data_IF_206573923109
#
_entry.id   IF_206573923109
#
_cell.length_a   1.000
_cell.length_b   1.000
_cell.length_c   1.000
_cell.angle_alpha   90.00
_cell.angle_beta   90.00
_cell.angle_gamma   90.00
#
_symmetry.space_group_name_H-M   'P 1'
#
loop_
_entity.id
_entity.type
_entity.pdbx_description
1 polymer ?
#
# COMPACT_ATOMS: atom_id res chain seq x y z
N UNK A 1 -64.89 -24.06 -40.97
CA UNK A 1 -63.88 -23.63 -41.22
C UNK A 1 -63.04 -23.22 -40.31
N UNK A 2 -62.07 -23.62 -39.48
CA UNK A 2 -61.16 -23.77 -38.74
C UNK A 2 -59.47 -23.99 -39.01
N UNK A 3 -59.37 -22.50 -38.92
CA UNK A 3 -57.96 -21.81 -38.75
C UNK A 3 -56.79 -22.68 -37.55
N UNK A 4 -56.35 -23.36 -38.21
CA UNK A 4 -55.18 -23.82 -36.91
C UNK A 4 -53.92 -22.51 -37.02
N UNK A 5 -53.64 -22.36 -35.77
CA UNK A 5 -52.58 -21.61 -35.07
C UNK A 5 -51.45 -22.56 -34.94
N UNK A 6 -50.89 -21.98 -35.54
CA UNK A 6 -49.14 -22.47 -35.73
C UNK A 6 -48.19 -21.86 -34.57
N UNK A 7 -48.05 -22.41 -33.46
CA UNK A 7 -47.04 -21.96 -32.37
C UNK A 7 -45.41 -22.08 -32.96
N UNK A 8 -44.70 -20.98 -33.36
CA UNK A 8 -43.16 -20.83 -33.35
C UNK A 8 -42.33 -21.47 -31.87
N UNK A 9 -42.36 -22.05 -31.83
CA UNK A 9 -41.48 -22.44 -31.06
C UNK A 9 -39.85 -21.33 -30.80
N UNK A 10 -39.40 -20.15 -30.55
CA UNK A 10 -38.25 -20.18 -30.35
C UNK A 10 -37.13 -20.75 -29.52
N UNK A 11 -35.73 -20.68 -30.04
CA UNK A 11 -34.48 -21.30 -29.81
C UNK A 11 -34.75 -21.25 -28.11
N UNK A 12 -34.47 -22.51 -27.49
CA UNK A 12 -34.01 -22.52 -25.98
C UNK A 12 -32.76 -21.88 -25.66
N UNK A 13 -32.40 -20.96 -24.91
CA UNK A 13 -30.98 -20.30 -24.49
C UNK A 13 -30.81 -21.50 -23.68
N UNK A 14 -29.38 -21.85 -23.42
CA UNK A 14 -29.00 -22.41 -22.38
C UNK A 14 -28.51 -21.63 -21.66
N UNK A 15 -29.00 -22.35 -20.43
CA UNK A 15 -28.89 -22.08 -19.23
C UNK A 15 -27.11 -21.91 -18.67
N UNK A 16 -26.42 -20.96 -18.22
CA UNK A 16 -25.24 -20.93 -17.89
C UNK A 16 -24.94 -21.38 -16.05
N UNK A 17 -25.36 -22.62 -15.92
CA UNK A 17 -24.85 -22.66 -14.73
C UNK A 17 -23.72 -21.85 -13.90
N UNK A 18 -24.06 -20.50 -13.22
CA UNK A 18 -22.77 -20.42 -12.23
C UNK A 18 -22.49 -21.44 -11.43
N UNK A 19 -21.50 -22.20 -11.60
CA UNK A 19 -20.84 -23.18 -11.02
C UNK A 19 -20.80 -22.12 -9.93
N UNK A 20 -21.07 -22.27 -8.62
CA UNK A 20 -20.73 -21.78 -7.14
C UNK A 20 -19.63 -22.14 -6.64
N UNK A 21 -18.39 -21.41 -7.27
CA UNK A 21 -16.99 -21.05 -6.66
C UNK A 21 -17.15 -21.35 -4.87
N UNK A 22 -17.10 -22.83 -4.51
CA UNK A 22 -17.45 -23.04 -2.81
C UNK A 22 -15.60 -22.16 -2.94
N UNK A 23 -15.81 -21.08 -2.58
CA UNK A 23 -14.56 -20.44 -1.49
C UNK A 23 -14.95 -21.55 -0.29
N UNK A 24 -13.39 -22.18 -0.01
CA UNK A 24 -13.37 -22.96 1.22
C UNK A 24 -13.00 -21.51 1.94
N UNK A 25 -14.00 -21.44 2.69
CA UNK A 25 -13.12 -20.44 3.99
C UNK A 25 -12.82 -21.70 5.02
N UNK A 26 -11.42 -21.50 4.76
CA UNK A 26 -10.70 -21.93 5.79
C UNK A 26 -11.21 -21.44 7.12
N UNK A 27 -10.88 -21.99 8.07
CA UNK A 27 -11.70 -21.25 9.45
C UNK A 27 -10.86 -20.44 9.60
N UNK A 28 -10.66 -18.99 9.27
CA UNK A 28 -9.81 -18.36 10.16
C UNK A 28 -9.59 -18.29 11.53
N UNK A 29 -8.68 -18.96 11.73
CA UNK A 29 -8.31 -19.28 13.52
C UNK A 29 -7.27 -18.02 13.58
N UNK A 30 -7.35 -16.87 14.08
CA UNK A 30 -6.72 -15.55 14.05
C UNK A 30 -5.36 -16.10 14.80
N UNK A 31 -4.33 -16.58 14.09
CA UNK A 31 -2.73 -17.46 14.35
C UNK A 31 -2.28 -15.55 14.46
N UNK A 32 -1.81 -15.96 15.77
CA UNK A 32 -1.06 -14.62 16.65
C UNK A 32 0.28 -15.04 15.63
N UNK A 33 0.28 -13.78 14.64
CA UNK A 33 1.70 -13.90 14.01
C UNK A 33 3.38 -14.16 14.86
N UNK A 34 3.79 -14.68 14.13
CA UNK A 34 4.94 -15.46 15.29
C UNK A 34 6.02 -14.29 15.24
N UNK A 35 6.93 -13.87 16.14
CA UNK A 35 8.28 -12.67 15.96
C UNK A 35 8.58 -12.87 15.59
N UNK A 36 9.38 -14.47 15.03
CA UNK A 36 10.39 -14.72 14.09
C UNK A 36 10.20 -15.99 13.52
N UNK A 37 9.94 -15.80 12.08
CA UNK A 37 10.31 -17.66 11.03
C UNK A 37 11.44 -18.17 10.87
N UNK A 38 11.88 -18.97 10.63
CA UNK A 38 12.82 -19.63 9.04
C UNK A 38 11.91 -19.41 7.89
N UNK A 39 12.46 -18.43 7.38
CA UNK A 39 11.71 -18.05 6.02
C UNK A 39 11.69 -19.24 5.05
N UNK A 40 13.08 -20.00 4.62
CA UNK A 40 13.21 -20.88 4.02
C UNK A 40 12.27 -22.48 4.41
N UNK A 41 12.01 -22.50 5.25
CA UNK A 41 11.78 -23.66 6.05
C UNK A 41 9.46 -23.18 5.69
N UNK A 42 9.40 -21.61 5.71
CA UNK A 42 7.94 -21.80 5.57
C UNK A 42 7.94 -21.59 4.12
N UNK A 43 8.65 -20.80 2.97
CA UNK A 43 8.71 -21.28 1.53
C UNK A 43 8.55 -22.62 1.50
N UNK A 44 9.36 -24.00 2.19
CA UNK A 44 9.25 -25.38 1.52
C UNK A 44 8.03 -25.65 2.08
N UNK A 45 7.39 -25.36 3.12
CA UNK A 45 6.18 -25.90 3.67
C UNK A 45 5.08 -25.01 3.08
N UNK A 46 5.09 -24.31 2.55
CA UNK A 46 3.81 -23.32 1.47
C UNK A 46 3.02 -22.76 2.60
N UNK A 47 3.98 -21.95 3.54
CA UNK A 47 2.69 -21.38 4.67
C UNK A 47 2.57 -20.06 4.24
N UNK A 48 1.28 -19.75 5.01
CA UNK A 48 0.57 -19.02 4.68
C UNK A 48 0.01 -18.16 6.24
N UNK A 49 0.09 -16.73 6.58
CA UNK A 49 -0.54 -16.18 7.88
C UNK A 49 -1.33 -15.39 7.39
N UNK A 50 -2.33 -14.94 7.93
CA UNK A 50 -3.76 -14.07 7.62
C UNK A 50 -3.90 -13.51 9.19
N UNK A 51 -4.03 -12.17 9.21
CA UNK A 51 -5.11 -11.70 10.33
C UNK A 51 -4.67 -10.10 10.56
N UNK A 52 -4.76 -9.47 11.43
CA UNK A 52 -4.40 -8.30 12.06
C UNK A 52 -3.40 -8.00 12.68
N UNK A 53 -2.91 -6.87 12.66
CA UNK A 53 -1.60 -6.31 13.94
C UNK A 53 -2.48 -4.93 14.32
N UNK A 54 -2.65 -4.45 15.44
CA UNK A 54 -2.48 -3.36 15.91
C UNK A 54 -1.54 -2.12 15.17
N UNK A 55 -1.75 -1.40 14.69
CA UNK A 55 -0.38 0.12 13.82
C UNK A 55 0.41 0.12 15.21
N UNK A 56 -0.02 0.28 16.47
CA UNK A 56 0.57 0.78 17.71
C UNK A 56 1.81 -0.21 17.89
N UNK A 57 1.81 -1.60 17.37
CA UNK A 57 3.00 -2.75 17.48
C UNK A 57 3.77 -2.53 16.50
N UNK A 58 3.30 -1.65 15.32
CA UNK A 58 4.49 -1.35 13.96
C UNK A 58 5.42 0.01 14.74
N UNK A 59 6.35 -0.11 15.13
CA UNK A 59 6.88 1.43 15.68
C UNK A 59 7.98 2.05 14.63
N UNK A 60 8.30 1.24 14.06
CA UNK A 60 8.93 2.53 12.62
C UNK A 60 7.46 3.47 11.62
N UNK A 61 6.65 2.60 11.49
CA UNK A 61 5.35 3.11 11.23
C UNK A 61 4.68 3.98 12.07
N UNK A 62 4.68 3.63 12.76
CA UNK A 62 4.37 4.65 14.38
C UNK A 62 5.04 6.11 14.40
N UNK A 63 5.89 5.92 14.48
CA UNK A 63 7.03 7.45 14.13
C UNK A 63 6.45 7.96 13.01
N UNK A 64 6.39 7.33 11.93
CA UNK A 64 5.78 8.41 10.19
C UNK A 64 4.13 8.58 10.23
N UNK A 65 3.30 8.33 11.36
CA UNK A 65 1.53 8.81 11.88
C UNK A 65 1.53 9.76 12.30
N UNK A 66 0.83 10.24 12.25
CA UNK A 66 -0.23 11.49 13.32
C UNK A 66 -0.98 10.90 14.16
N UNK A 67 -1.17 9.33 13.91
CA UNK A 67 -1.76 8.75 15.39
C UNK A 67 -1.91 7.27 14.91
N UNK A 68 -1.67 6.19 15.94
CA UNK A 68 -1.39 4.82 15.90
C UNK A 68 -2.68 4.02 16.41
N UNK A 69 -3.93 5.07 16.16
CA UNK A 69 -5.02 4.04 16.21
C UNK A 69 -5.55 2.75 15.39
N UNK A 70 -5.90 1.89 15.11
CA UNK A 70 -6.20 1.12 14.16
C UNK A 70 -5.38 0.42 14.15
N UNK A 71 -5.78 -1.03 13.01
CA UNK A 71 -5.59 -2.19 12.69
C UNK A 71 -5.38 -1.74 11.31
N UNK A 72 -3.76 -2.93 11.44
CA UNK A 72 -3.31 -3.30 9.89
C UNK A 72 -4.05 -5.01 9.47
N UNK A 73 -5.16 -4.97 8.43
CA UNK A 73 -5.13 -6.36 7.85
C UNK A 73 -4.15 -6.64 7.09
N UNK A 74 -3.69 -7.91 7.24
CA UNK A 74 -2.84 -8.57 6.73
C UNK A 74 -2.70 -10.17 6.25
N UNK A 75 -2.08 -10.85 4.75
CA UNK A 75 -1.71 -11.70 4.63
C UNK A 75 -0.42 -12.39 3.82
N UNK A 76 0.51 -13.35 4.44
CA UNK A 76 1.80 -13.29 4.01
C UNK A 76 1.50 -14.81 3.07
N UNK A 77 1.96 -15.32 1.77
CA UNK A 77 1.61 -16.21 1.55
C UNK A 77 3.47 -16.51 0.98
N UNK A 78 4.05 -17.51 1.62
CA UNK A 78 5.53 -18.10 1.53
C UNK A 78 4.92 -19.39 0.21
N UNK A 79 6.11 -18.99 -1.03
CA UNK A 79 5.86 -20.35 -1.93
C UNK A 79 7.55 -19.93 -2.51
N UNK A 80 7.34 -21.12 -4.18
CA UNK A 80 7.96 -21.05 -4.75
C UNK A 80 7.28 -21.58 -6.14
N UNK A 81 8.33 -20.24 -7.12
CA UNK A 81 7.63 -20.20 -8.32
C UNK A 81 8.23 -21.26 -9.12
N UNK A 82 7.68 -21.50 -10.67
CA UNK A 82 7.84 -22.94 -11.45
C UNK A 82 9.48 -22.21 -12.32
N UNK A 83 9.47 -21.50 -11.93
CA UNK A 83 11.13 -21.08 -11.94
C UNK A 83 12.71 -21.24 -10.60
N UNK A 84 11.73 -21.56 -9.73
CA UNK A 84 12.24 -22.13 -8.74
C UNK A 84 12.84 -21.17 -7.44
N UNK A 85 12.22 -19.53 -8.03
CA UNK A 85 12.72 -17.79 -7.13
C UNK A 85 11.28 -18.58 -6.10
N UNK A 86 12.11 -18.88 -4.81
CA UNK A 86 11.75 -18.29 -3.10
C UNK A 86 11.57 -17.07 -3.14
N UNK A 87 9.67 -16.75 -2.76
CA UNK A 87 8.95 -15.86 -2.28
C UNK A 87 8.31 -15.36 -1.35
N UNK A 88 7.75 -14.48 -0.87
CA UNK A 88 6.76 -14.33 0.32
C UNK A 88 5.72 -13.12 -0.97
N UNK A 89 4.37 -13.25 -0.65
CA UNK A 89 3.68 -12.71 -1.26
C UNK A 89 3.11 -11.61 -0.03
N UNK A 90 2.91 -10.79 0.00
CA UNK A 90 2.85 -9.43 0.98
C UNK A 90 1.56 -8.70 0.75
N UNK A 91 0.40 -9.21 1.13
CA UNK A 91 -0.86 -7.67 1.29
C UNK A 91 -1.12 -7.64 2.66
N UNK A 92 -1.47 -6.23 2.64
CA UNK A 92 -1.36 -5.23 3.61
C UNK A 92 -2.47 -4.21 3.27
N UNK A 93 -3.25 -4.12 4.79
CA UNK A 93 -4.20 -2.58 4.46
C UNK A 93 -4.43 -2.49 5.47
N UNK A 94 -4.25 -0.81 5.95
CA UNK A 94 -5.17 -0.14 6.86
C UNK A 94 -5.32 1.23 6.77
N UNK A 95 -5.95 1.94 7.17
CA UNK A 95 -6.25 3.23 8.12
C UNK A 95 -4.86 4.06 8.34
N UNK A 96 -4.29 5.07 7.78
CA UNK A 96 -2.96 5.60 8.08
C UNK A 96 -3.53 6.63 8.61
N UNK A 97 -3.35 7.28 9.37
CA UNK A 97 -3.49 9.03 9.68
C UNK A 97 -2.17 9.66 9.62
N UNK A 98 -2.80 10.63 8.83
CA UNK A 98 -1.41 11.64 8.35
C UNK A 98 -1.62 12.99 8.62
N UNK A 99 -0.30 13.97 8.51
CA UNK A 99 -0.43 15.05 8.03
C UNK A 99 -0.55 15.75 7.09
N UNK A 100 -2.07 16.28 6.64
CA UNK A 100 -1.55 17.48 5.13
C UNK A 100 -0.79 18.12 5.51
N UNK A 101 0.03 18.05 4.27
CA UNK A 101 1.42 19.22 4.46
C UNK A 101 0.58 20.01 3.57
N UNK A 102 -0.49 20.34 3.18
CA UNK A 102 -1.16 21.78 2.52
C UNK A 102 -2.06 22.39 3.64
N UNK A 103 -2.46 21.78 4.22
CA UNK A 103 -3.47 22.20 5.61
C UNK A 103 -3.36 22.01 6.84
N UNK A 104 -1.62 21.34 7.28
CA UNK A 104 -1.13 21.25 8.84
C UNK A 104 -2.53 20.33 9.98
N UNK A 105 -3.26 19.83 9.14
CA UNK A 105 -4.35 19.34 9.40
C UNK A 105 -4.25 17.62 9.48
N UNK A 106 -4.47 16.53 10.33
CA UNK A 106 -4.90 15.11 10.43
C UNK A 106 -5.61 14.85 9.41
N UNK A 107 -5.43 14.08 8.56
CA UNK A 107 -6.55 13.06 7.48
C UNK A 107 -5.79 11.66 7.73
N UNK A 108 -6.70 10.93 7.45
CA UNK A 108 -6.82 9.41 7.31
C UNK A 108 -6.64 9.08 5.61
N UNK A 109 -5.73 8.23 5.34
CA UNK A 109 -5.34 7.72 4.25
C UNK A 109 -5.41 6.19 4.18
N UNK A 110 -6.51 5.77 3.37
CA UNK A 110 -6.45 4.35 3.25
C UNK A 110 -5.14 4.02 2.00
N UNK A 111 -4.47 3.28 2.68
CA UNK A 111 -3.60 2.48 2.08
C UNK A 111 -3.61 0.86 1.74
N UNK A 112 -3.36 0.33 0.93
CA UNK A 112 -3.01 -1.47 0.41
C UNK A 112 -2.17 -1.24 -0.41
N UNK A 113 -1.60 -2.69 -0.05
CA UNK A 113 0.42 -2.98 -0.61
C UNK A 113 -0.17 -4.39 -0.91
N UNK A 114 0.34 -4.83 -2.36
CA UNK A 114 0.32 -5.85 -3.05
C UNK A 114 1.39 -6.06 -3.63
N UNK A 115 2.98 -6.64 -2.77
CA UNK A 115 3.93 -6.93 -3.53
C UNK A 115 4.68 -8.84 -3.38
N UNK A 116 5.60 -8.94 -4.29
CA UNK A 116 5.97 -9.62 -4.41
C UNK A 116 7.79 -9.87 -4.01
N UNK A 117 8.26 -10.42 -2.28
CA UNK A 117 8.85 -10.41 -2.32
C UNK A 117 9.74 -11.61 -2.35
N UNK A 118 11.00 -11.12 -3.29
CA UNK A 118 11.93 -12.17 -3.80
C UNK A 118 12.91 -12.76 -2.25
N UNK A 119 12.86 -13.98 -2.06
CA UNK A 119 13.69 -14.32 -0.98
C UNK A 119 15.41 -14.47 -1.45
N UNK A 120 16.42 -13.55 -1.05
CA UNK A 120 17.07 -14.00 -1.28
C UNK A 120 18.61 -14.13 -0.04
N UNK A 121 19.67 -14.77 -0.57
CA UNK A 121 21.01 -15.60 0.80
C UNK A 121 21.52 -13.96 0.68
N UNK A 122 22.07 -13.48 -0.33
CA UNK A 122 23.05 -12.60 -0.74
C UNK A 122 22.53 -11.47 -1.25
N UNK A 123 23.01 -10.53 -1.83
CA UNK A 123 22.60 -8.76 -2.85
C UNK A 123 23.09 -9.37 -3.96
N UNK A 124 24.06 -10.12 -4.33
CA UNK A 124 24.16 -10.51 -5.65
C UNK A 124 23.32 -11.72 -6.56
N UNK A 125 22.62 -12.19 -5.62
CA UNK A 125 21.47 -12.90 -6.11
C UNK A 125 19.79 -12.02 -6.69
N UNK A 126 19.89 -10.60 -6.70
CA UNK A 126 19.17 -10.14 -6.80
C UNK A 126 18.44 -10.32 -8.41
N UNK A 127 19.78 -10.20 -9.12
CA UNK A 127 19.88 -10.64 -10.89
C UNK A 127 19.87 -11.08 -11.44
N UNK A 128 19.37 -12.48 -10.57
CA UNK A 128 18.43 -13.35 -10.88
C UNK A 128 16.80 -13.37 -10.25
N UNK A 129 16.46 -12.25 -9.73
CA UNK A 129 14.96 -12.28 -9.98
C UNK A 129 14.19 -11.82 -11.17
N UNK A 130 13.03 -12.48 -11.04
CA UNK A 130 12.03 -11.81 -12.01
C UNK A 130 11.87 -10.64 -11.72
N UNK A 131 11.43 -9.96 -13.07
CA UNK A 131 11.13 -7.96 -12.52
C UNK A 131 10.32 -7.74 -11.95
N UNK A 132 9.06 -8.45 -11.88
CA UNK A 132 7.85 -8.50 -10.79
C UNK A 132 7.91 -8.74 -9.43
N UNK A 133 9.05 -8.99 -8.91
CA UNK A 133 9.59 -9.10 -7.72
C UNK A 133 10.89 -8.49 -6.82
N UNK A 134 10.37 -7.97 -6.01
CA UNK A 134 11.47 -6.98 -4.94
C UNK A 134 12.23 -7.62 -4.14
N UNK A 135 13.83 -7.83 -4.19
CA UNK A 135 14.23 -8.53 -3.59
C UNK A 135 14.52 -8.66 -1.93
N UNK A 136 14.40 -9.40 -1.18
CA UNK A 136 13.81 -9.66 0.29
C UNK A 136 15.19 -9.95 0.52
N UNK A 137 16.05 -9.72 1.33
CA UNK A 137 17.49 -10.33 2.24
C UNK A 137 17.27 -10.89 3.51
N UNK A 138 17.33 -12.20 3.32
CA UNK A 138 17.15 -12.91 4.48
C UNK A 138 19.18 -12.95 5.23
N UNK A 139 18.05 -13.16 6.82
CA UNK A 139 19.47 -13.15 7.22
C UNK A 139 20.09 -14.57 7.66
N UNK A 140 21.87 -14.47 7.61
CA UNK A 140 22.53 -15.90 7.54
C UNK A 140 21.80 -17.13 8.20
N UNK A 141 21.06 -16.88 8.86
CA UNK A 141 20.60 -17.84 10.01
C UNK A 141 18.58 -18.27 9.21
N UNK A 142 18.48 -17.89 8.44
CA UNK A 142 17.42 -17.64 8.02
C UNK A 142 16.39 -17.35 8.39
N UNK A 143 16.59 -16.48 9.74
CA UNK A 143 15.46 -15.89 10.29
C UNK A 143 14.82 -14.47 9.41
N UNK A 144 13.64 -14.30 9.38
CA UNK A 144 12.65 -13.34 9.19
C UNK A 144 11.68 -13.02 10.21
N UNK A 145 11.67 -11.68 10.45
CA UNK A 145 10.17 -11.24 11.32
C UNK A 145 9.31 -10.49 10.35
N UNK A 146 8.31 -11.78 10.46
CA UNK A 146 7.17 -10.79 9.83
C UNK A 146 6.40 -9.59 9.66
N UNK A 147 6.64 -8.85 11.08
CA UNK A 147 5.65 -8.15 11.18
C UNK A 147 6.62 -6.69 10.79
N UNK A 148 8.12 -7.07 10.90
CA UNK A 148 8.70 -5.95 9.96
C UNK A 148 9.08 -5.81 8.40
N UNK A 149 8.40 -7.04 8.00
CA UNK A 149 7.80 -7.17 6.61
C UNK A 149 7.04 -6.54 6.09
N UNK A 150 5.83 -6.70 6.56
CA UNK A 150 4.50 -5.55 6.53
C UNK A 150 4.97 -4.15 7.07
N UNK A 151 5.86 -3.82 8.16
CA UNK A 151 6.23 -2.65 8.34
C UNK A 151 6.64 -1.91 7.32
N UNK A 152 7.33 -2.37 6.85
CA UNK A 152 8.34 -2.32 5.37
C UNK A 152 7.79 -2.02 4.09
N UNK A 153 6.36 -2.71 3.88
CA UNK A 153 5.66 -2.80 2.67
C UNK A 153 4.99 -1.48 3.06
N UNK A 154 4.12 -1.30 4.11
CA UNK A 154 3.28 0.00 4.44
C UNK A 154 3.81 1.32 4.80
N UNK A 155 5.51 1.84 5.23
CA UNK A 155 6.20 2.51 5.44
C UNK A 155 6.52 2.88 3.46
N UNK A 156 6.65 1.76 3.21
CA UNK A 156 7.03 2.33 1.29
C UNK A 156 5.66 3.00 0.73
N UNK A 157 4.91 2.37 0.93
CA UNK A 157 3.54 2.75 0.29
C UNK A 157 3.16 4.49 0.54
N UNK A 158 4.11 5.29 1.89
CA UNK A 158 3.74 6.02 2.28
C UNK A 158 4.02 7.19 1.33
N UNK A 159 3.16 8.36 0.72
CA UNK A 159 3.59 9.19 -0.23
C UNK A 159 4.67 10.02 0.82
N UNK A 160 5.81 10.57 0.17
CA UNK A 160 6.82 11.29 0.48
C UNK A 160 5.85 12.85 1.16
N UNK A 161 5.09 12.98 0.25
CA UNK A 161 4.33 14.46 0.57
C UNK A 161 2.57 13.87 0.34
N UNK A 162 2.16 13.54 1.52
CA UNK A 162 0.87 13.52 1.84
C UNK A 162 0.13 14.65 2.11
N UNK A 163 -0.69 14.49 1.02
CA UNK A 163 -2.30 15.73 0.95
C UNK A 163 -3.46 15.25 0.91
N UNK A 164 -4.09 15.60 1.71
CA UNK A 164 -5.84 15.31 1.80
C UNK A 164 -6.28 16.06 0.24
N UNK A 165 -6.78 15.33 -0.41
CA UNK A 165 -7.61 15.49 -1.49
C UNK A 165 -8.65 16.68 -1.11
N UNK A 166 -9.68 16.59 0.03
CA UNK A 166 -10.77 17.73 -0.02
C UNK A 166 -9.87 19.03 0.70
N UNK A 167 -8.86 19.23 1.15
CA UNK A 167 -8.05 20.15 2.26
C UNK A 167 -7.82 21.37 1.26
N UNK A 168 -8.31 22.27 1.49
CA UNK A 168 -8.13 23.38 1.23
C UNK A 168 -6.50 24.29 1.73
N UNK A 169 -6.23 25.18 1.24
CA UNK A 169 -5.52 26.50 1.51
C UNK A 169 -6.03 27.26 2.93
N UNK A 170 -5.50 27.40 3.95
CA UNK A 170 -5.74 28.52 4.84
C UNK A 170 -6.15 30.09 4.18
N UNK A 171 -7.22 30.49 4.41
CA UNK A 171 -7.06 31.57 4.34
C UNK A 171 -6.27 32.82 4.13
N UNK A 172 -5.94 32.80 4.95
CA UNK A 172 -4.88 33.29 5.41
C UNK A 172 -3.34 33.53 4.10
N UNK A 173 -2.78 32.60 3.56
CA UNK A 173 -2.26 32.42 2.33
C UNK A 173 -3.03 32.37 0.94
N UNK A 174 -4.44 32.52 0.84
CA UNK A 174 -5.14 32.64 -0.46
C UNK A 174 -5.60 34.36 -0.39
N UNK A 175 -5.59 34.94 0.59
CA UNK A 175 -6.14 36.79 0.81
C UNK A 175 -5.11 37.46 0.45
N UNK A 176 -3.94 36.80 -0.14
CA UNK A 176 -3.09 38.12 -0.52
C UNK A 176 -3.43 38.11 -1.67
N UNK A 177 -4.67 39.34 -2.54
CA UNK A 177 -4.79 39.98 -3.68
C UNK A 177 -3.29 40.76 -4.07
N UNK A 178 -2.86 40.07 -5.01
CA UNK A 178 -1.89 40.88 -5.48
C UNK A 178 -1.92 42.70 -6.26
N UNK A 179 -3.13 42.68 -6.38
CA UNK A 179 -3.56 43.84 -7.14
C UNK A 179 -3.67 45.20 -5.16
N UNK A 180 -3.92 44.79 -4.19
CA UNK A 180 -3.76 45.42 -3.19
C UNK A 180 -2.23 46.09 -2.44
N UNK A 181 -1.63 45.45 -3.02
CA UNK A 181 0.28 45.80 -2.98
C UNK A 181 0.59 46.44 -4.00
N UNK A 182 -0.38 47.69 -4.35
CA UNK A 182 0.11 48.77 -5.40
C UNK A 182 -0.47 50.03 -4.74
N UNK A 183 -1.04 50.53 -3.56
CA UNK A 183 -1.34 51.59 -2.97
C UNK A 183 -0.40 51.52 -1.83
N UNK A 184 0.08 50.84 -1.07
CA UNK A 184 0.97 51.45 -0.04
C UNK A 184 2.28 51.10 0.01
N UNK A 185 2.73 50.69 -1.27
CA UNK A 185 4.18 50.77 -1.08
C UNK A 185 5.19 51.93 -1.66
N UNK A 186 5.12 52.63 -0.37
CA UNK A 186 6.74 53.55 -0.07
C UNK A 186 7.33 52.40 -0.37
N UNK A 187 8.32 52.80 -1.77
CA UNK A 187 9.91 51.83 -1.74
C UNK A 187 10.20 50.85 -0.24
N UNK A 188 9.61 49.69 -0.58
CA UNK A 188 10.05 48.28 -0.05
C UNK A 188 11.48 47.94 -1.33
N UNK A 189 12.77 48.29 -0.63
CA UNK A 189 13.77 47.69 -1.01
C UNK A 189 13.54 46.09 -1.95
N UNK A 190 13.70 45.29 -3.03
CA UNK A 190 13.60 44.29 -2.98
C UNK A 190 14.68 43.85 -2.37
N UNK A 191 14.70 42.52 -1.27
CA UNK A 191 15.73 42.22 -0.83
C UNK A 191 16.41 41.32 -1.74
N UNK A 192 15.68 41.03 -3.24
CA UNK A 192 16.93 40.26 -4.39
C UNK A 192 17.67 41.09 -5.34
N UNK A 193 17.63 42.65 -4.92
CA UNK A 193 17.94 43.75 -5.67
C UNK A 193 19.08 43.46 -5.64
N UNK A 194 20.21 42.78 -5.07
CA UNK A 194 21.79 42.42 -5.19
C UNK A 194 22.09 41.32 -5.97
N UNK A 195 21.06 40.66 -6.19
CA UNK A 195 21.03 39.44 -7.43
C UNK A 195 21.84 39.70 -8.23
N UNK A 196 21.45 40.90 -8.99
CA UNK A 196 21.46 41.65 -9.90
C UNK A 196 22.67 41.82 -10.75
N UNK A 197 23.42 42.00 -9.69
CA UNK A 197 25.05 42.45 -10.04
C UNK A 197 25.64 41.30 -10.30
N UNK A 198 25.21 40.02 -9.79
CA UNK A 198 25.48 38.55 -10.44
C UNK A 198 25.56 38.16 -11.20
N UNK A 199 25.09 38.84 -11.88
CA UNK A 199 24.77 38.29 -13.49
C UNK A 199 25.78 39.20 -14.21
N UNK A 200 26.62 38.57 -14.43
CA UNK A 200 27.86 39.14 -15.62
C UNK A 200 28.24 37.52 -16.33
#
# INVERSE_FOLDING_TARGET
MRLTDVGVGGPAQPRVDLATRQTYHSAIMSVTLPESVDAWRMVSARRSFEGTLPIASLRRLGEALAGTDGEVSFTLDFGRDDLGTSYVDVRASAPLTLICQRSLEPFVLPVAVHTRLGLISQERDEAGLPPDCEPLLVAEDGRLRPADVIEDELLLALPLVPVNPDSRLPDEVTGHDPAQDHAESGRSENPFAVLRELKK
#
